data_IF_821953078086
#
_entry.id   IF_821953078086
#
_cell.length_a   1.000
_cell.length_b   1.000
_cell.length_c   1.000
_cell.angle_alpha   90.00
_cell.angle_beta   90.00
_cell.angle_gamma   90.00
#
_symmetry.space_group_name_H-M   'P 1'
#
loop_
_entity.id
_entity.type
_entity.pdbx_description
1 polymer ?
#
# COMPACT_ATOMS: atom_id res chain seq x y z
N UNK A 1 20.88 0.28 -103.19
CA UNK A 1 19.98 -0.57 -102.70
C UNK A 1 20.47 -0.66 -101.12
N UNK A 2 20.02 -0.96 -100.31
CA UNK A 2 19.61 -0.72 -99.32
C UNK A 2 19.72 -2.13 -98.10
N UNK A 3 20.80 -1.73 -97.16
CA UNK A 3 20.94 -3.03 -96.41
C UNK A 3 20.58 -2.58 -95.02
N UNK A 4 19.32 -3.43 -94.38
CA UNK A 4 18.66 -3.43 -92.83
C UNK A 4 19.69 -3.63 -92.03
N UNK A 5 19.28 -3.10 -90.54
CA UNK A 5 20.16 -3.33 -89.72
C UNK A 5 18.95 -3.34 -88.75
N UNK A 6 18.88 -4.55 -87.94
CA UNK A 6 17.36 -4.73 -87.16
C UNK A 6 17.94 -4.13 -85.65
N UNK A 7 17.49 -3.68 -85.00
CA UNK A 7 17.51 -2.96 -83.27
C UNK A 7 16.81 -4.16 -82.70
N UNK A 8 17.95 -4.96 -81.68
CA UNK A 8 17.37 -5.94 -80.99
C UNK A 8 16.93 -4.82 -79.30
N UNK A 9 15.72 -4.97 -78.88
CA UNK A 9 15.21 -4.23 -78.01
C UNK A 9 15.48 -5.34 -76.68
N UNK A 10 16.77 -4.66 -75.91
CA UNK A 10 16.55 -5.45 -74.59
C UNK A 10 15.45 -4.97 -73.39
N UNK A 11 14.68 -5.56 -73.31
CA UNK A 11 13.75 -5.73 -71.88
C UNK A 11 14.30 -5.64 -70.71
N UNK A 12 14.86 -4.74 -69.55
CA UNK A 12 15.12 -4.86 -68.73
C UNK A 12 13.79 -5.04 -67.66
N UNK A 13 13.90 -6.55 -66.84
CA UNK A 13 13.36 -6.91 -65.81
C UNK A 13 13.36 -6.25 -64.67
N UNK A 14 12.37 -5.90 -63.98
CA UNK A 14 13.43 -5.30 -62.45
C UNK A 14 13.03 -6.71 -61.56
N UNK A 15 14.01 -6.87 -60.84
CA UNK A 15 14.38 -8.25 -59.88
C UNK A 15 13.49 -6.95 -58.35
N UNK A 16 12.69 -7.58 -58.50
CA UNK A 16 12.03 -7.18 -56.95
C UNK A 16 12.85 -7.95 -55.80
N UNK A 17 13.43 -7.29 -54.82
CA UNK A 17 14.10 -8.02 -53.80
C UNK A 17 13.49 -7.90 -52.82
N UNK A 18 12.61 -8.88 -52.78
CA UNK A 18 11.97 -8.75 -51.51
C UNK A 18 12.28 -8.69 -50.34
N UNK A 19 12.53 -7.86 -48.97
CA UNK A 19 12.86 -8.47 -47.95
C UNK A 19 12.25 -8.78 -46.84
N UNK A 20 12.90 -9.93 -46.80
CA UNK A 20 11.89 -11.34 -46.01
C UNK A 20 12.02 -11.09 -44.55
N UNK A 21 11.72 -10.11 -43.93
CA UNK A 21 11.59 -9.47 -42.13
C UNK A 21 11.15 -11.03 -41.97
N UNK A 22 12.00 -11.27 -41.16
CA UNK A 22 12.26 -12.75 -40.09
C UNK A 22 11.82 -11.90 -38.87
N UNK A 23 10.37 -11.99 -38.97
CA UNK A 23 10.11 -11.73 -37.46
C UNK A 23 10.50 -13.11 -36.72
N UNK A 24 11.59 -12.92 -36.02
CA UNK A 24 12.31 -13.41 -34.82
C UNK A 24 10.90 -14.02 -33.51
N UNK A 25 11.12 -15.38 -33.31
CA UNK A 25 9.82 -15.77 -32.61
C UNK A 25 10.06 -15.06 -30.91
N UNK A 26 8.70 -14.38 -31.08
CA UNK A 26 8.46 -13.47 -29.69
C UNK A 26 8.93 -14.41 -28.43
N UNK A 27 10.25 -13.96 -27.83
CA UNK A 27 10.19 -14.64 -26.83
C UNK A 27 9.46 -14.84 -25.58
N UNK A 28 8.70 -15.99 -25.62
CA UNK A 28 7.98 -16.61 -24.50
C UNK A 28 8.28 -16.10 -23.24
N UNK A 29 7.97 -15.02 -22.55
CA UNK A 29 8.44 -14.24 -21.49
C UNK A 29 8.29 -15.31 -20.12
N UNK A 30 9.43 -15.83 -19.73
CA UNK A 30 9.17 -17.00 -18.60
C UNK A 30 8.28 -16.16 -17.53
N UNK A 31 7.51 -17.18 -16.94
CA UNK A 31 6.68 -16.48 -15.66
C UNK A 31 7.60 -16.84 -14.69
N UNK A 32 7.77 -16.19 -14.10
CA UNK A 32 8.46 -16.07 -12.88
C UNK A 32 7.82 -16.61 -11.42
N UNK A 33 8.14 -17.26 -10.69
CA UNK A 33 7.37 -18.13 -9.40
C UNK A 33 6.82 -16.83 -8.37
N UNK A 34 7.38 -15.61 -8.55
CA UNK A 34 6.46 -14.23 -8.19
C UNK A 34 5.58 -14.15 -8.85
N UNK A 35 5.24 -14.08 -10.30
CA UNK A 35 3.93 -14.25 -11.13
C UNK A 35 2.92 -14.78 -11.22
N UNK A 36 3.60 -16.39 -10.65
CA UNK A 36 2.64 -17.66 -10.23
C UNK A 36 1.53 -17.27 -9.57
N UNK A 37 2.39 -17.14 -8.36
CA UNK A 37 1.63 -16.64 -7.05
C UNK A 37 1.21 -15.44 -6.82
N UNK A 38 1.07 -14.17 -7.63
CA UNK A 38 0.05 -13.40 -7.92
C UNK A 38 -0.96 -13.77 -8.10
N UNK A 39 -0.48 -14.40 -9.79
CA UNK A 39 -1.76 -14.87 -10.56
C UNK A 39 -2.60 -15.87 -10.01
N UNK A 40 -2.35 -16.63 -8.85
CA UNK A 40 -2.85 -17.68 -8.81
C UNK A 40 -3.64 -17.30 -7.24
N UNK A 41 -3.04 -16.39 -6.17
CA UNK A 41 -3.96 -15.43 -5.58
C UNK A 41 -5.10 -14.19 -5.95
N UNK A 42 -4.88 -13.81 -7.18
CA UNK A 42 -5.69 -12.95 -7.44
C UNK A 42 -7.11 -13.16 -8.10
N UNK A 43 -8.16 -12.97 -8.38
CA UNK A 43 -9.12 -12.90 -9.21
C UNK A 43 -9.41 -11.52 -9.97
N UNK A 44 -10.64 -11.49 -10.91
CA UNK A 44 -11.05 -10.02 -11.68
C UNK A 44 -11.37 -9.16 -10.90
N UNK A 45 -10.54 -7.89 -10.68
CA UNK A 45 -10.20 -6.20 -10.21
C UNK A 45 -11.88 -5.79 -10.39
N UNK A 46 -12.26 -5.03 -9.26
CA UNK A 46 -13.11 -4.16 -9.27
C UNK A 46 -12.93 -2.58 -9.38
N UNK A 47 -14.00 -1.71 -8.89
CA UNK A 47 -14.21 -0.12 -9.20
C UNK A 47 -13.62 0.34 -7.82
N UNK A 48 -13.30 1.38 -7.49
CA UNK A 48 -12.72 2.34 -6.14
C UNK A 48 -12.78 3.18 -6.67
N UNK A 49 -13.91 4.28 -6.24
CA UNK A 49 -13.59 6.11 -6.38
C UNK A 49 -12.23 6.85 -5.97
N UNK A 50 -11.21 5.89 -5.66
CA UNK A 50 -9.91 6.55 -5.36
C UNK A 50 -8.77 5.93 -6.20
N UNK A 51 -7.66 6.82 -6.61
CA UNK A 51 -6.33 5.76 -6.87
C UNK A 51 -5.52 5.59 -5.31
N UNK A 52 -5.64 6.02 -4.37
CA UNK A 52 -5.65 5.66 -3.03
C UNK A 52 -3.62 5.50 -3.33
N UNK A 53 -3.04 6.42 -3.79
CA UNK A 53 -1.40 6.63 -3.68
C UNK A 53 -1.14 6.33 -2.29
N UNK A 54 -1.62 7.48 -1.81
CA UNK A 54 -1.56 7.80 -0.02
C UNK A 54 -2.78 7.85 0.98
N UNK A 55 -2.28 7.27 1.93
CA UNK A 55 -3.20 6.81 2.83
C UNK A 55 -3.92 8.32 3.71
N UNK A 56 -5.19 7.95 4.10
CA UNK A 56 -6.08 8.79 4.87
C UNK A 56 -6.15 8.63 5.74
N UNK A 57 -5.47 7.65 6.72
CA UNK A 57 -5.31 7.49 7.90
C UNK A 57 -4.42 8.32 9.04
N UNK A 58 -4.58 9.25 9.78
CA UNK A 58 -3.75 9.62 10.70
C UNK A 58 -3.47 9.09 11.53
N UNK A 59 -4.03 8.19 11.98
CA UNK A 59 -3.82 7.34 13.24
C UNK A 59 -2.85 5.95 12.77
N UNK A 60 -2.77 5.68 11.72
CA UNK A 60 -2.20 4.47 11.45
C UNK A 60 -1.39 3.33 12.53
N UNK A 61 -0.75 4.21 12.75
CA UNK A 61 0.30 4.08 14.36
C UNK A 61 0.25 3.63 15.44
N UNK A 62 -1.04 4.52 15.70
CA UNK A 62 -1.33 3.78 16.71
C UNK A 62 -1.54 2.50 17.54
N UNK A 63 -1.69 2.00 16.82
CA UNK A 63 -1.74 0.48 17.34
C UNK A 63 -0.43 -0.54 17.66
N UNK A 64 1.22 0.45 17.19
CA UNK A 64 2.27 -0.40 17.20
C UNK A 64 2.49 -0.72 18.77
N UNK A 65 2.69 0.03 20.06
CA UNK A 65 2.26 -0.07 21.09
C UNK A 65 1.73 -1.78 21.49
N UNK A 66 0.77 -2.02 21.19
CA UNK A 66 -0.42 -3.40 21.27
C UNK A 66 0.37 -4.09 20.82
N UNK A 67 0.67 -3.93 19.34
CA UNK A 67 1.31 -4.99 18.55
C UNK A 67 2.76 -5.86 19.08
N UNK A 68 3.52 -4.16 19.54
CA UNK A 68 4.59 -5.57 20.19
C UNK A 68 4.61 -6.01 21.44
N UNK A 69 3.40 -5.66 22.48
CA UNK A 69 3.29 -6.43 23.42
C UNK A 69 2.37 -7.75 23.05
N UNK A 70 1.68 -8.44 21.85
CA UNK A 70 1.34 -9.19 21.52
C UNK A 70 2.41 -10.03 20.86
N UNK A 71 3.55 -9.75 20.35
CA UNK A 71 4.83 -11.06 20.23
C UNK A 71 4.04 -11.63 18.96
N UNK A 72 3.88 -10.81 17.82
CA UNK A 72 3.54 -11.33 16.58
C UNK A 72 4.18 -11.64 15.14
N UNK A 73 5.62 -11.27 15.67
CA UNK A 73 6.71 -11.54 14.53
C UNK A 73 6.47 -13.12 14.18
N UNK A 74 6.85 -13.29 12.65
CA UNK A 74 6.71 -14.21 11.53
C UNK A 74 5.63 -14.57 11.47
N UNK A 75 5.01 -15.54 10.57
CA UNK A 75 4.09 -15.80 10.41
C UNK A 75 3.79 -15.08 8.64
N UNK A 76 2.30 -14.85 8.27
CA UNK A 76 1.64 -14.19 7.41
C UNK A 76 1.04 -12.67 7.53
N UNK A 77 1.06 -11.62 7.23
CA UNK A 77 0.36 -10.65 7.07
C UNK A 77 -0.36 -10.51 5.82
N UNK A 78 -1.43 -9.87 6.46
CA UNK A 78 -2.23 -9.54 5.23
C UNK A 78 -2.76 -8.26 5.18
N UNK A 79 -2.88 -7.76 4.27
CA UNK A 79 -3.19 -5.93 4.29
C UNK A 79 -3.58 -5.47 2.58
N UNK A 80 -4.74 -4.19 3.12
CA UNK A 80 -5.40 -4.01 1.97
C UNK A 80 -4.63 -1.86 1.86
N UNK A 81 -4.88 -1.35 0.85
CA UNK A 81 -4.34 -0.33 0.67
C UNK A 81 -2.60 0.00 0.36
N UNK A 82 -2.18 1.01 0.39
CA UNK A 82 -1.01 1.67 -0.52
C UNK A 82 0.20 1.41 0.67
N UNK A 83 1.10 2.14 0.78
CA UNK A 83 2.60 2.08 1.55
C UNK A 83 2.14 1.81 3.41
N UNK A 84 1.67 2.23 3.88
CA UNK A 84 1.23 2.61 5.14
C UNK A 84 1.48 0.97 5.81
N UNK A 85 0.89 0.16 4.94
CA UNK A 85 1.38 -1.40 5.08
C UNK A 85 2.65 -1.39 5.41
N UNK A 86 4.29 -1.04 4.64
CA UNK A 86 5.28 -1.18 5.21
C UNK A 86 5.21 -1.38 6.24
N UNK A 87 5.13 -0.22 7.27
CA UNK A 87 5.22 0.50 8.83
C UNK A 87 4.70 -1.08 9.29
N UNK A 88 3.86 -1.56 9.32
CA UNK A 88 3.17 -2.69 9.96
C UNK A 88 4.12 -3.99 9.56
N UNK A 89 4.60 -3.98 7.79
CA UNK A 89 5.62 -5.09 8.03
C UNK A 89 6.92 -4.76 8.22
N UNK A 90 7.29 -3.98 8.56
CA UNK A 90 8.63 -3.33 9.40
C UNK A 90 8.30 -3.95 11.17
N UNK A 91 7.35 -3.79 11.32
CA UNK A 91 6.84 -3.77 12.92
C UNK A 91 7.10 -5.63 13.49
N UNK A 92 6.01 -5.68 12.35
CA UNK A 92 5.78 -7.57 13.03
C UNK A 92 6.86 -8.57 12.37
N UNK A 93 7.53 -7.40 11.06
CA UNK A 93 8.57 -9.02 10.61
C UNK A 93 8.13 -9.70 10.06
N UNK A 94 6.96 -10.05 9.50
CA UNK A 94 6.00 -11.62 8.59
C UNK A 94 6.98 -12.15 8.08
N UNK A 95 6.57 -13.39 7.89
CA UNK A 95 7.35 -14.69 6.93
C UNK A 95 6.80 -14.37 5.64
N UNK A 96 6.11 -13.57 5.23
CA UNK A 96 5.17 -13.35 3.92
C UNK A 96 3.90 -12.08 3.98
N UNK A 97 4.17 -10.74 3.47
CA UNK A 97 3.52 -10.35 3.03
C UNK A 97 2.47 -10.16 2.17
N UNK A 98 1.09 -10.53 1.83
CA UNK A 98 0.12 -10.08 1.06
C UNK A 98 -0.51 -9.08 1.06
N UNK A 99 -0.69 -8.03 -0.25
CA UNK A 99 -1.37 -7.01 0.11
C UNK A 99 -2.54 -6.78 -1.13
N UNK A 100 -3.71 -7.21 -0.67
CA UNK A 100 -4.91 -7.48 -1.36
C UNK A 100 -5.58 -5.95 -1.45
N UNK A 101 -6.16 -5.52 -2.75
CA UNK A 101 -6.73 -4.75 -2.94
C UNK A 101 -7.71 -4.88 -4.23
N UNK A 102 -8.91 -4.31 -4.32
CA UNK A 102 -10.15 -4.73 -5.25
C UNK A 102 -9.90 -4.43 -6.65
N UNK A 103 -8.50 -3.07 -6.11
CA UNK A 103 -8.19 -2.58 -7.82
C UNK A 103 -6.91 -2.98 -8.26
N UNK A 104 -6.40 -2.92 -9.68
CA UNK A 104 -5.46 -3.31 -9.79
C UNK A 104 -4.78 -1.79 -10.17
N UNK A 105 -4.85 -0.97 -9.57
CA UNK A 105 -4.30 0.04 -9.42
C UNK A 105 -3.34 -0.12 -8.44
N UNK A 106 -3.83 -0.87 -7.33
CA UNK A 106 -2.52 -1.02 -6.00
C UNK A 106 -2.09 -2.21 -6.49
N UNK A 107 -2.16 -2.87 -6.77
CA UNK A 107 -1.44 -4.10 -7.35
C UNK A 107 -0.04 -3.16 -8.50
N UNK A 108 -0.53 -2.62 -9.44
CA UNK A 108 0.41 -1.69 -10.23
C UNK A 108 1.19 -0.52 -9.22
N UNK A 109 0.72 -0.15 -8.33
CA UNK A 109 1.42 0.72 -7.43
C UNK A 109 2.25 -0.23 -6.52
N UNK A 110 1.95 -1.63 -5.71
CA UNK A 110 2.92 -1.98 -5.27
C UNK A 110 4.03 -2.68 -6.38
N UNK A 111 3.98 -3.35 -7.59
CA UNK A 111 4.95 -3.56 -8.41
C UNK A 111 6.04 -2.29 -8.55
N UNK A 112 5.45 -1.00 -8.77
CA UNK A 112 6.50 0.20 -8.59
C UNK A 112 7.22 0.37 -7.63
N UNK A 113 6.88 0.01 -6.04
CA UNK A 113 7.23 0.32 -4.85
C UNK A 113 7.88 -1.06 -4.63
N UNK A 114 7.62 -2.09 -5.27
CA UNK A 114 9.01 -3.63 -5.32
C UNK A 114 9.98 -2.73 -6.16
N UNK A 115 9.85 -2.16 -7.14
CA UNK A 115 11.01 -2.30 -8.17
C UNK A 115 12.14 -0.93 -7.62
N UNK A 116 11.48 -0.14 -7.00
CA UNK A 116 11.82 0.70 -5.89
C UNK A 116 12.83 0.60 -4.91
N UNK A 117 12.26 -0.29 -3.87
CA UNK A 117 13.35 -1.23 -3.22
C UNK A 117 14.21 -2.38 -3.91
N UNK A 118 14.17 -2.78 -4.48
CA UNK A 118 15.26 -3.83 -5.74
C UNK A 118 16.18 -2.60 -5.75
N UNK A 119 16.38 -2.05 -6.74
CA UNK A 119 17.18 -0.51 -6.86
C UNK A 119 17.84 0.19 -5.95
N UNK A 120 16.98 -0.20 -4.56
CA UNK A 120 17.70 1.48 -3.60
C UNK A 120 18.73 0.54 -2.89
N UNK A 121 19.73 1.56 -2.24
CA UNK A 121 20.48 1.48 -1.45
C UNK A 121 20.18 1.29 0.16
N UNK A 122 19.34 2.48 0.38
CA UNK A 122 18.78 3.19 1.25
C UNK A 122 17.70 3.43 1.28
N UNK A 123 17.19 3.72 2.32
CA UNK A 123 15.80 4.73 2.48
C UNK A 123 15.90 6.45 1.87
N UNK A 124 17.34 6.67 1.68
CA UNK A 124 17.38 8.22 0.86
C UNK A 124 17.10 7.82 -0.54
N UNK A 125 17.80 6.99 -0.76
CA UNK A 125 17.58 6.83 -2.58
C UNK A 125 16.66 6.35 -2.96
N UNK A 126 15.68 5.76 -1.87
CA UNK A 126 14.37 5.23 -2.37
C UNK A 126 13.25 6.55 -2.31
N UNK A 127 13.75 7.31 -1.31
CA UNK A 127 12.86 8.90 -1.77
C UNK A 127 13.11 9.67 -3.09
N UNK A 128 14.41 9.78 -3.18
CA UNK A 128 15.06 10.39 -4.70
C UNK A 128 14.49 9.83 -5.52
N UNK A 129 14.42 8.37 -5.78
CA UNK A 129 13.82 7.78 -7.12
C UNK A 129 11.91 8.03 -6.81
N UNK A 130 11.62 7.75 -5.50
CA UNK A 130 10.21 7.98 -5.81
C UNK A 130 9.62 9.90 -6.23
N UNK A 131 10.68 10.49 -6.09
CA UNK A 131 10.12 11.93 -5.78
C UNK A 131 10.62 12.61 -7.11
N UNK A 132 11.49 11.57 -7.80
CA UNK A 132 12.35 12.17 -8.99
C UNK A 132 13.53 12.86 -8.50
N UNK A 133 14.04 13.11 -7.27
CA UNK A 133 15.60 14.28 -6.93
C UNK A 133 16.58 13.88 -6.97
N UNK A 134 17.71 14.31 -7.08
CA UNK A 134 18.52 13.62 -7.58
C UNK A 134 19.52 12.69 -6.38
N UNK A 135 19.83 11.73 -6.26
CA UNK A 135 20.37 11.36 -4.99
C UNK A 135 21.86 12.19 -4.71
N UNK A 136 22.32 12.01 -3.41
CA UNK A 136 23.46 12.79 -2.73
C UNK A 136 24.76 11.90 -3.08
N UNK A 137 25.86 12.91 -3.53
CA UNK A 137 27.16 11.79 -3.62
C UNK A 137 27.69 10.60 -3.04
N UNK A 138 27.12 11.10 -1.59
CA UNK A 138 27.57 10.25 -0.78
C UNK A 138 26.37 9.63 0.22
N UNK A 139 25.92 8.50 -0.66
CA UNK A 139 24.61 7.93 0.30
C UNK A 139 24.86 7.58 1.34
N UNK A 140 25.86 6.58 1.68
CA UNK A 140 26.23 5.71 3.20
C UNK A 140 26.29 6.87 4.34
N UNK A 141 26.18 8.16 4.19
CA UNK A 141 25.95 8.69 5.47
C UNK A 141 24.37 8.53 6.04
N UNK A 142 23.77 8.83 4.82
CA UNK A 142 22.55 8.95 5.22
C UNK A 142 21.34 7.89 5.81
N UNK A 143 22.20 6.66 5.87
CA UNK A 143 21.17 5.29 6.33
C UNK A 143 21.55 5.74 8.08
N UNK A 144 21.88 6.35 8.71
CA UNK A 144 22.02 6.74 9.77
C UNK A 144 21.66 8.64 10.46
N UNK A 145 21.08 9.32 9.28
CA UNK A 145 20.79 10.39 9.63
C UNK A 145 19.45 10.60 9.92
N UNK A 146 19.17 11.33 10.72
CA UNK A 146 16.89 11.42 10.89
C UNK A 146 15.96 11.14 9.73
N UNK A 147 14.98 11.20 10.13
CA UNK A 147 14.50 10.95 8.93
C UNK A 147 13.95 12.82 8.43
N UNK A 148 13.85 13.52 9.57
CA UNK A 148 14.17 14.84 9.47
C UNK A 148 14.52 15.29 8.21
N UNK A 149 16.20 14.90 8.28
CA UNK A 149 17.41 15.08 7.65
C UNK A 149 16.92 14.57 6.11
N UNK A 150 16.48 13.77 5.98
CA UNK A 150 16.46 13.14 4.74
C UNK A 150 15.02 14.34 4.00
N UNK A 151 13.83 14.37 4.93
CA UNK A 151 13.35 14.98 3.92
C UNK A 151 13.17 16.45 3.62
N UNK A 152 14.52 17.38 4.67
CA UNK A 152 14.63 18.88 4.46
C UNK A 152 15.58 18.43 3.16
N UNK A 153 16.34 17.61 2.74
CA UNK A 153 17.08 16.91 1.65
C UNK A 153 16.11 17.45 0.34
N UNK A 154 14.99 17.04 0.87
CA UNK A 154 13.92 16.43 -0.33
C UNK A 154 13.42 17.79 -0.58
N UNK A 155 13.11 18.66 -0.06
CA UNK A 155 12.36 19.80 0.07
C UNK A 155 13.20 21.00 -0.81
N UNK A 156 14.42 21.28 -0.43
CA UNK A 156 15.83 22.13 -0.76
C UNK A 156 16.25 21.49 -2.05
N UNK A 157 15.91 20.01 -2.35
CA UNK A 157 16.57 19.79 -3.46
C UNK A 157 15.61 19.63 -4.90
N UNK A 158 15.73 20.49 -6.16
CA UNK A 158 14.39 20.84 -6.90
C UNK A 158 14.60 19.25 -7.76
N UNK A 159 13.51 18.99 -7.91
CA UNK A 159 12.85 17.83 -8.93
C UNK A 159 13.74 18.48 -10.04
N UNK A 160 14.11 16.94 -11.11
CA UNK A 160 14.75 17.03 -12.43
C UNK A 160 13.97 15.96 -13.08
N UNK A 161 13.24 16.51 -14.27
CA UNK A 161 12.58 15.62 -15.08
C UNK A 161 13.55 14.38 -15.97
N UNK A 162 14.45 15.05 -16.23
CA UNK A 162 15.79 14.13 -16.81
C UNK A 162 15.99 12.85 -16.16
N UNK A 163 16.32 13.35 -14.77
CA UNK A 163 15.97 12.32 -13.57
C UNK A 163 14.86 11.26 -13.67
N UNK A 164 13.68 11.91 -13.74
CA UNK A 164 12.78 11.09 -13.17
C UNK A 164 12.54 10.41 -14.56
N UNK A 165 12.41 10.72 -15.76
CA UNK A 165 12.47 10.36 -16.89
C UNK A 165 12.95 9.46 -16.97
N UNK A 166 14.42 9.10 -16.83
CA UNK A 166 15.38 7.78 -16.64
C UNK A 166 14.89 6.92 -15.56
N UNK A 167 14.62 7.58 -14.17
CA UNK A 167 14.31 6.85 -13.10
C UNK A 167 12.96 5.59 -13.71
N UNK A 168 12.05 6.32 -13.81
CA UNK A 168 11.18 5.69 -14.62
C UNK A 168 11.45 4.57 -15.50
N UNK A 169 11.94 4.84 -16.76
CA UNK A 169 12.31 3.79 -17.75
C UNK A 169 13.17 2.48 -17.11
N UNK A 170 14.13 2.78 -15.80
CA UNK A 170 14.79 1.73 -15.54
C UNK A 170 13.51 0.83 -14.54
N UNK A 171 12.41 1.81 -13.36
CA UNK A 171 11.88 0.90 -12.64
C UNK A 171 10.95 0.10 -13.75
N UNK A 172 10.53 0.67 -14.75
CA UNK A 172 9.95 0.00 -15.62
C UNK A 172 10.21 -1.60 -16.35
N UNK A 173 11.76 -1.48 -16.58
CA UNK A 173 12.13 -2.38 -16.61
C UNK A 173 12.06 -3.44 -15.67
N UNK A 174 11.99 -3.14 -14.65
CA UNK A 174 12.22 -3.90 -13.67
C UNK A 174 11.42 -4.33 -13.16
N UNK A 175 10.10 -3.66 -13.35
CA UNK A 175 7.98 -4.07 -13.04
C UNK A 175 8.24 -5.14 -14.50
N UNK A 176 8.67 -4.92 -15.47
CA UNK A 176 8.55 -5.97 -16.59
C UNK A 176 9.18 -7.62 -15.86
N UNK A 177 10.39 -7.56 -15.41
CA UNK A 177 11.45 -8.39 -14.97
C UNK A 177 10.68 -9.54 -14.09
N UNK A 178 9.53 -8.92 -13.45
CA UNK A 178 8.93 -9.52 -12.44
C UNK A 178 7.73 -10.34 -12.55
N UNK A 179 7.49 -10.23 -14.14
CA UNK A 179 7.12 -11.56 -15.02
C UNK A 179 5.33 -11.02 -15.00
N UNK A 180 4.74 -10.50 -14.30
CA UNK A 180 3.39 -10.24 -13.90
C UNK A 180 2.94 -9.49 -15.45
N UNK A 181 1.81 -9.79 -15.81
CA UNK A 181 1.30 -9.38 -16.94
C UNK A 181 1.18 -7.38 -16.94
N UNK A 182 1.77 -6.71 -18.20
CA UNK A 182 1.64 -5.61 -17.90
C UNK A 182 1.31 -4.83 -19.12
N UNK A 183 -0.12 -4.53 -19.27
CA UNK A 183 -0.71 -4.25 -20.52
C UNK A 183 -0.71 -2.44 -21.09
N UNK A 184 -0.81 -1.97 -21.71
CA UNK A 184 -0.47 -0.62 -22.24
C UNK A 184 -1.04 0.08 -21.39
N UNK A 185 -2.52 0.22 -20.41
CA UNK A 185 -3.11 0.54 -19.81
C UNK A 185 -2.52 0.89 -18.68
N UNK A 186 -1.72 -0.83 -17.91
CA UNK A 186 -0.96 -0.44 -16.48
C UNK A 186 0.37 0.44 -17.04
N UNK A 187 1.11 0.24 -18.35
CA UNK A 187 2.16 1.65 -18.16
C UNK A 187 1.79 3.07 -18.19
N UNK A 188 0.53 3.05 -18.48
CA UNK A 188 -0.10 4.35 -18.42
C UNK A 188 -0.63 4.88 -17.04
N UNK A 189 -1.00 3.85 -16.43
CA UNK A 189 -1.15 4.09 -14.71
C UNK A 189 -0.01 4.05 -14.01
N UNK A 190 1.71 3.50 -13.86
CA UNK A 190 2.10 3.38 -13.50
C UNK A 190 3.21 4.63 -13.96
N UNK A 191 3.22 5.34 -15.14
CA UNK A 191 3.54 6.35 -15.75
C UNK A 191 3.10 7.44 -14.97
N UNK A 192 1.90 7.55 -15.09
CA UNK A 192 0.42 8.85 -14.18
C UNK A 192 1.05 8.77 -12.38
N UNK A 193 1.28 7.43 -11.69
CA UNK A 193 1.65 7.26 -10.56
C UNK A 193 2.80 8.05 -10.02
N UNK A 194 3.83 7.34 -10.62
CA UNK A 194 5.25 8.29 -10.58
C UNK A 194 5.30 9.25 -11.10
N UNK A 195 4.67 10.19 -11.56
CA UNK A 195 4.76 11.67 -12.17
C UNK A 195 3.70 12.26 -11.16
N UNK A 196 2.58 11.83 -10.50
CA UNK A 196 1.95 12.31 -9.27
C UNK A 196 2.71 12.67 -8.19
N UNK A 197 3.85 11.14 -7.69
CA UNK A 197 4.49 11.37 -6.64
C UNK A 197 5.91 12.64 -7.27
N UNK A 198 6.46 12.70 -8.16
CA UNK A 198 7.34 13.99 -8.66
C UNK A 198 6.73 15.32 -8.09
N UNK A 199 5.35 15.42 -8.77
CA UNK A 199 4.95 16.66 -9.35
C UNK A 199 4.49 17.48 -7.56
N UNK A 200 3.57 16.05 -6.90
CA UNK A 200 3.35 16.64 -5.80
C UNK A 200 4.48 16.25 -4.76
N UNK A 201 5.50 16.02 -4.28
CA UNK A 201 6.09 15.60 -3.50
C UNK A 201 5.99 15.03 -2.20
N UNK A 202 5.92 15.34 -1.46
CA UNK A 202 5.88 14.85 0.27
C UNK A 202 4.32 15.79 0.81
N UNK A 203 3.55 16.76 -0.06
CA UNK A 203 2.70 17.36 0.00
C UNK A 203 1.75 16.45 -0.74
N UNK A 204 1.97 15.61 -1.57
CA UNK A 204 0.81 14.45 -1.95
C UNK A 204 -0.05 14.18 -0.54
N UNK A 205 -1.36 13.62 -1.36
CA UNK A 205 -2.51 13.30 -0.24
C UNK A 205 -3.67 12.80 -0.74
N UNK A 206 -4.40 12.28 0.03
CA UNK A 206 -5.50 11.34 -0.42
C UNK A 206 -6.50 11.92 -1.39
N UNK A 207 -6.66 11.46 -2.58
CA UNK A 207 -7.58 11.45 -3.16
C UNK A 207 -8.97 10.70 -3.44
N UNK A 208 -10.21 11.08 -4.12
CA UNK A 208 -11.29 10.31 -4.37
C UNK A 208 -11.85 10.89 -6.22
N UNK A 209 -12.15 10.29 -6.86
CA UNK A 209 -12.39 11.16 -8.04
C UNK A 209 -13.92 11.55 -8.26
N UNK A 210 -13.56 12.70 -8.95
CA UNK A 210 -14.55 13.24 -8.86
C UNK A 210 -15.14 13.87 -7.27
N UNK A 211 -14.57 13.72 -6.87
CA UNK A 211 -14.21 14.80 -5.64
C UNK A 211 -13.41 15.94 -5.26
N UNK A 212 -13.70 16.60 -4.39
CA UNK A 212 -12.87 17.72 -3.96
C UNK A 212 -12.23 17.05 -2.70
N UNK A 213 -10.53 17.34 -2.89
CA UNK A 213 -9.91 17.05 -1.58
C UNK A 213 -10.36 17.36 -0.29
N UNK A 214 -10.32 16.50 0.74
CA UNK A 214 -11.32 17.18 1.91
C UNK A 214 -9.72 17.84 3.23
N UNK A 215 -10.05 19.18 3.15
CA UNK A 215 -9.16 19.52 4.28
C UNK A 215 -8.95 18.60 5.20
N UNK A 216 -7.70 18.51 5.59
CA UNK A 216 -7.40 18.01 7.20
C UNK A 216 -6.93 16.51 6.47
N UNK A 217 -7.13 15.54 5.42
CA UNK A 217 -6.35 15.20 4.89
C UNK A 217 -4.78 14.86 4.96
N UNK A 218 -3.88 13.80 5.58
CA UNK A 218 -2.51 13.89 5.85
C UNK A 218 -1.69 13.83 4.86
N UNK A 219 -0.63 15.21 5.01
CA UNK A 219 0.12 14.57 3.76
C UNK A 219 1.05 13.37 3.75
N UNK A 220 1.90 12.86 2.73
CA UNK A 220 2.76 11.92 3.27
C UNK A 220 3.93 12.22 4.12
N UNK A 221 4.64 13.16 4.14
CA UNK A 221 5.14 13.95 4.96
C UNK A 221 4.59 13.43 6.27
N UNK A 222 3.35 14.30 6.56
CA UNK A 222 2.61 13.62 7.85
C UNK A 222 2.76 11.93 8.13
N UNK A 223 2.38 11.45 7.97
CA UNK A 223 2.43 10.10 7.71
C UNK A 223 3.50 9.27 7.82
N UNK A 224 4.54 10.12 6.97
CA UNK A 224 6.19 9.36 7.11
C UNK A 224 6.74 9.77 8.95
N UNK A 225 6.27 10.87 9.28
CA UNK A 225 6.50 11.55 10.40
C UNK A 225 5.55 11.17 11.65
N UNK A 226 4.82 10.49 11.73
CA UNK A 226 3.34 10.12 12.71
C UNK A 226 4.39 8.85 13.70
N UNK A 227 3.83 9.17 14.31
CA UNK A 227 4.12 8.59 16.08
C UNK A 227 2.98 7.88 16.43
N UNK A 228 3.51 6.76 17.35
CA UNK A 228 2.48 5.76 17.97
C UNK A 228 2.13 6.50 19.22
N UNK A 229 1.20 6.15 20.21
CA UNK A 229 0.82 6.41 20.97
C UNK A 229 1.66 7.12 22.00
N UNK A 230 2.72 6.17 22.51
CA UNK A 230 4.11 6.54 22.80
C UNK A 230 4.70 7.14 22.67
N UNK A 231 4.45 8.31 21.09
CA UNK A 231 5.74 9.46 20.91
C UNK A 231 6.56 8.56 20.21
N UNK A 232 6.72 7.15 19.41
CA UNK A 232 7.75 7.07 18.79
C UNK A 232 7.29 6.73 17.15
N UNK A 233 8.33 7.15 16.69
CA UNK A 233 8.58 7.41 15.24
C UNK A 233 8.11 5.55 14.90
N UNK A 234 7.16 5.48 13.95
CA UNK A 234 6.75 3.81 13.76
C UNK A 234 6.64 3.85 11.75
N UNK A 235 7.09 5.02 11.41
CA UNK A 235 7.07 4.61 9.90
C UNK A 235 8.41 3.70 9.67
N UNK A 236 8.35 2.78 8.27
CA UNK A 236 9.11 1.92 7.77
C UNK A 236 10.13 2.65 7.25
N UNK A 237 10.15 3.97 7.05
CA UNK A 237 10.98 4.97 6.93
C UNK A 237 11.75 5.68 8.02
N UNK A 238 11.57 5.32 9.18
CA UNK A 238 11.49 6.38 10.38
C UNK A 238 13.41 5.76 11.05
N UNK A 239 13.89 4.77 10.52
CA UNK A 239 14.97 4.39 10.45
C UNK A 239 15.51 3.27 9.45
N UNK A 240 16.84 3.03 9.46
CA UNK A 240 17.30 2.42 7.84
C UNK A 240 16.93 0.74 7.83
N UNK A 241 16.88 0.48 9.54
CA UNK A 241 16.77 -1.35 9.89
C UNK A 241 15.14 -1.41 9.20
N UNK A 242 14.31 -0.59 10.01
CA UNK A 242 12.76 -0.73 9.17
C UNK A 242 12.80 -0.70 7.90
N UNK A 243 13.59 0.41 6.96
CA UNK A 243 13.37 0.03 6.23
C UNK A 243 13.76 -1.20 5.17
N UNK A 244 14.71 -1.80 5.67
CA UNK A 244 15.48 -2.95 5.25
C UNK A 244 14.71 -3.70 5.39
N UNK A 245 14.10 -3.88 6.45
CA UNK A 245 12.92 -4.98 6.83
C UNK A 245 12.09 -5.53 5.62
N UNK A 246 11.74 -3.97 4.75
CA UNK A 246 10.47 -4.24 4.38
C UNK A 246 11.12 -4.65 2.54
N UNK A 247 12.47 -3.90 1.82
CA UNK A 247 13.33 -4.33 1.18
C UNK A 247 13.78 -5.72 1.32
N UNK A 248 14.40 -6.01 2.67
CA UNK A 248 14.40 -7.47 1.84
C UNK A 248 13.36 -8.61 1.75
N UNK A 249 12.17 -8.20 2.52
CA UNK A 249 11.25 -9.00 2.10
C UNK A 249 10.58 -8.57 1.16
N UNK A 250 10.69 -7.78 0.11
CA UNK A 250 10.67 -7.05 -1.08
C UNK A 250 11.52 -8.00 -2.29
N UNK A 251 12.95 -7.68 -2.34
CA UNK A 251 13.77 -8.89 -2.74
C UNK A 251 13.78 -10.00 -2.85
N UNK A 252 13.58 -10.64 -1.90
CA UNK A 252 13.26 -12.39 -1.37
C UNK A 252 11.39 -12.31 -2.52
N UNK A 253 10.88 -11.63 -2.54
CA UNK A 253 9.59 -11.69 -3.32
C UNK A 253 8.53 -12.82 -2.15
N UNK A 254 8.57 -12.19 -0.98
CA UNK A 254 7.69 -11.88 0.01
C UNK A 254 7.06 -10.64 0.19
N UNK A 255 6.78 -9.54 -0.54
CA UNK A 255 5.98 -8.77 -0.65
C UNK A 255 4.82 -9.11 -1.93
N UNK A 256 3.58 -10.18 -1.85
CA UNK A 256 2.57 -10.26 -2.54
C UNK A 256 1.89 -9.23 -2.82
N UNK A 257 1.79 -8.48 -4.07
CA UNK A 257 0.23 -7.72 -4.30
C UNK A 257 -0.33 -8.59 -5.10
N UNK A 258 -1.88 -8.39 -4.54
CA UNK A 258 -3.13 -9.49 -5.05
C UNK A 258 -4.24 -8.39 -5.70
N UNK A 259 -4.33 -8.54 -6.79
CA UNK A 259 -5.84 -8.22 -7.17
C UNK A 259 -7.68 -9.11 -6.26
N UNK A 260 -7.88 -8.06 -5.38
CA UNK A 260 -9.00 -9.08 -4.99
C UNK A 260 -9.61 -8.32 -4.00
N UNK A 261 -11.34 -8.40 -4.03
CA UNK A 261 -12.63 -8.08 -2.96
C UNK A 261 -12.12 -9.00 -1.37
N UNK A 262 -12.03 -8.34 -0.31
CA UNK A 262 -12.09 -8.78 1.01
C UNK A 262 -13.68 -9.57 0.98
N UNK A 263 -14.50 -9.23 0.36
CA UNK A 263 -16.05 -10.03 0.14
C UNK A 263 -15.91 -10.72 -1.07
N UNK A 264 -14.55 -10.86 -1.75
CA UNK A 264 -15.10 -11.62 -2.98
C UNK A 264 -15.58 -13.20 -3.24
N UNK A 265 -15.30 -13.58 -4.11
CA UNK A 265 -15.75 -15.28 -4.10
C UNK A 265 -14.19 -15.98 -4.06
N UNK A 266 -12.81 -15.69 -4.35
CA UNK A 266 -11.99 -16.34 -4.63
C UNK A 266 -10.65 -15.99 -4.36
N UNK A 267 -10.16 -15.12 -4.16
CA UNK A 267 -9.21 -14.51 -3.99
C UNK A 267 -8.83 -14.69 -2.43
N UNK A 268 -9.39 -14.21 -1.68
CA UNK A 268 -9.06 -14.15 0.22
C UNK A 268 -9.44 -16.21 0.57
N UNK A 269 -9.60 -16.61 -0.04
CA UNK A 269 -10.09 -18.45 -0.03
C UNK A 269 -8.56 -18.65 -0.77
N UNK A 270 -8.05 -18.31 -2.01
CA UNK A 270 -7.17 -18.68 -1.91
C UNK A 270 -5.81 -18.41 -1.71
N UNK A 271 -5.79 -17.19 -0.91
CA UNK A 271 -5.10 -16.65 0.13
C UNK A 271 -4.90 -17.70 1.16
N UNK A 272 -5.99 -17.84 2.09
CA UNK A 272 -5.91 -18.77 2.95
C UNK A 272 -5.88 -20.15 2.65
N UNK A 273 -5.63 -20.86 1.52
CA UNK A 273 -5.13 -22.19 1.19
C UNK A 273 -3.87 -22.03 0.70
N UNK A 274 -3.21 -21.24 0.15
CA UNK A 274 -1.68 -20.72 0.10
C UNK A 274 -0.89 -20.92 1.36
N UNK A 275 -1.88 -20.15 2.35
CA UNK A 275 -1.04 -19.54 3.67
C UNK A 275 -0.81 -21.33 4.62
N UNK A 276 -2.23 -21.66 4.16
CA UNK A 276 -2.42 -23.49 4.79
C UNK A 276 -1.16 -24.37 3.98
N UNK A 277 -1.17 -24.00 2.77
CA UNK A 277 -0.32 -24.85 2.00
C UNK A 277 1.76 -24.76 2.95
N UNK A 278 1.42 -23.38 2.75
CA UNK A 278 2.77 -22.95 3.25
C UNK A 278 3.27 -22.81 4.85
N UNK A 279 1.90 -23.58 5.81
CA UNK A 279 2.45 -23.63 7.14
C UNK A 279 2.32 -22.19 7.77
N UNK A 280 2.22 -21.20 7.44
CA UNK A 280 1.95 -20.02 7.97
C UNK A 280 0.80 -18.99 8.31
N UNK A 281 0.49 -19.64 9.93
CA UNK A 281 -1.03 -18.45 10.22
C UNK A 281 -0.40 -16.99 9.77
N UNK A 282 -1.80 -16.85 10.00
CA UNK A 282 -2.25 -15.09 9.69
C UNK A 282 -2.13 -14.61 10.63
N UNK A 283 -0.42 -14.00 11.40
CA UNK A 283 -0.67 -13.00 12.37
C UNK A 283 -1.09 -11.83 12.39
N UNK A 284 -1.37 -11.31 11.50
CA UNK A 284 -2.24 -9.76 11.57
C UNK A 284 -2.82 -9.63 10.02
N UNK A 285 -4.39 -9.43 10.17
CA UNK A 285 -5.09 -9.11 9.00
C UNK A 285 -5.49 -7.53 8.99
N UNK A 286 -4.89 -6.22 8.26
CA UNK A 286 -5.30 -5.23 8.22
C UNK A 286 -6.38 -4.92 7.05
N UNK A 287 -7.68 -4.23 7.59
CA UNK A 287 -8.67 -3.89 7.05
C UNK A 287 -8.36 -2.74 6.66
N UNK A 288 -8.19 -1.59 7.16
CA UNK A 288 -8.26 -0.24 6.81
C UNK A 288 -9.65 0.11 7.47
N UNK A 289 -10.96 0.98 6.43
CA UNK A 289 -12.01 1.47 6.46
C UNK A 289 -13.15 0.62 6.09
N UNK A 290 -12.32 -0.97 5.67
CA UNK A 290 -13.04 -1.34 4.21
C UNK A 290 -14.45 -2.01 4.76
N UNK A 291 -14.59 -2.34 6.20
CA UNK A 291 -15.92 -3.08 6.90
C UNK A 291 -17.02 -2.12 6.57
N UNK A 292 -16.58 -0.96 6.96
CA UNK A 292 -17.92 0.13 7.22
C UNK A 292 -18.58 0.22 5.14
N UNK A 293 -17.70 0.13 4.03
CA UNK A 293 -18.07 -0.21 3.38
C UNK A 293 -19.08 -1.24 2.94
N UNK A 294 -18.21 -2.68 2.96
CA UNK A 294 -18.93 -4.26 3.19
C UNK A 294 -20.62 -3.86 4.20
N UNK A 295 -20.50 -3.54 4.84
CA UNK A 295 -21.75 -3.09 5.78
C UNK A 295 -22.72 -2.62 5.05
N UNK A 296 -22.30 -1.02 4.06
CA UNK A 296 -23.44 -0.22 3.68
C UNK A 296 -23.72 -0.82 2.02
N UNK A 297 -23.23 -2.00 1.53
CA UNK A 297 -23.34 -3.19 0.20
C UNK A 297 -24.27 -4.25 0.96
N UNK A 298 -24.17 -4.29 2.10
CA UNK A 298 -24.53 -5.89 2.38
C UNK A 298 -23.66 -6.91 2.75
N UNK A 299 -22.58 -6.61 1.95
CA UNK A 299 -21.24 -7.85 1.59
C UNK A 299 -20.63 -8.40 2.97
N UNK A 300 -20.91 -8.10 3.88
CA UNK A 300 -20.02 -8.13 5.00
C UNK A 300 -19.83 -9.73 5.64
N UNK A 301 -21.34 -10.17 5.91
CA UNK A 301 -21.05 -12.05 5.86
C UNK A 301 -20.44 -12.23 4.92
N UNK A 302 -19.79 -11.88 3.71
CA UNK A 302 -19.01 -12.81 3.02
C UNK A 302 -17.92 -12.60 3.29
N UNK A 303 -17.52 -11.18 3.31
CA UNK A 303 -16.43 -10.74 4.58
C UNK A 303 -15.56 -11.90 5.37
N UNK A 304 -16.66 -11.74 6.11
CA UNK A 304 -16.84 -12.53 7.91
C UNK A 304 -16.68 -14.50 7.15
N UNK A 305 -16.97 -14.42 6.36
CA UNK A 305 -16.50 -16.18 5.79
C UNK A 305 -15.30 -16.00 5.38
N UNK A 306 -14.88 -15.38 4.76
CA UNK A 306 -13.58 -15.57 4.00
C UNK A 306 -12.42 -14.70 4.85
N UNK A 307 -12.29 -14.53 6.12
CA UNK A 307 -11.35 -14.45 7.13
C UNK A 307 -11.13 -15.33 7.93
N UNK A 308 -12.64 -16.56 7.77
CA UNK A 308 -13.04 -17.61 9.06
C UNK A 308 -12.30 -18.74 7.88
N UNK A 309 -11.78 -18.21 6.52
CA UNK A 309 -11.40 -19.25 5.81
C UNK A 309 -9.43 -19.42 5.92
N UNK A 310 -9.13 -18.23 6.44
CA UNK A 310 -7.64 -17.52 6.69
C UNK A 310 -7.06 -18.55 7.75
N UNK A 311 -5.86 -19.23 8.02
CA UNK A 311 -5.51 -19.79 9.15
C UNK A 311 -5.06 -19.00 10.12
N UNK A 312 -6.04 -18.05 10.62
CA UNK A 312 -5.68 -17.47 12.05
C UNK A 312 -4.83 -17.55 12.83
N UNK A 313 -3.66 -16.73 13.01
CA UNK A 313 -3.03 -17.32 14.54
C UNK A 313 -3.67 -17.57 15.77
N UNK A 314 -3.41 -18.06 16.66
CA UNK A 314 -4.07 -18.09 18.20
C UNK A 314 -4.44 -16.57 18.93
N UNK A 315 -3.08 -15.49 18.60
CA UNK A 315 -2.92 -14.57 19.30
C UNK A 315 -2.79 -13.54 18.30
N UNK A 316 -3.21 -14.25 16.72
CA UNK A 316 -3.57 -12.90 15.63
C UNK A 316 -4.64 -12.10 15.51
N UNK A 317 -4.18 -10.68 14.94
CA UNK A 317 -4.95 -9.55 15.43
C UNK A 317 -5.53 -9.12 14.12
N UNK A 318 -7.13 -8.79 13.37
CA UNK A 318 -7.48 -7.91 12.77
C UNK A 318 -7.19 -6.07 13.74
N UNK A 319 -6.59 -5.33 12.37
CA UNK A 319 -6.22 -3.96 12.32
C UNK A 319 -7.19 -3.66 11.83
N UNK A 320 -8.10 -2.33 11.76
CA UNK A 320 -9.48 -1.47 11.16
C UNK A 320 -9.01 0.03 12.01
N UNK A 321 -9.45 0.67 10.62
CA UNK A 321 -9.60 2.17 11.06
C UNK A 321 -10.84 2.60 10.79
N UNK A 322 -11.83 3.65 11.88
CA UNK A 322 -12.68 4.04 12.59
C UNK A 322 -12.80 5.99 12.08
N UNK A 323 -13.59 6.05 11.46
CA UNK A 323 -13.57 7.30 10.66
C UNK A 323 -14.57 8.33 11.56
N UNK A 324 -14.30 9.21 12.55
CA UNK A 324 -15.13 9.45 13.13
C UNK A 324 -16.53 10.41 13.13
N UNK A 325 -17.95 10.44 13.58
CA UNK A 325 -19.19 10.92 13.47
C UNK A 325 -19.25 11.60 12.12
N UNK A 326 -18.28 12.81 11.80
CA UNK A 326 -18.39 13.43 10.70
C UNK A 326 -18.32 13.08 9.36
N UNK A 327 -17.74 11.93 9.23
CA UNK A 327 -17.48 11.36 7.76
C UNK A 327 -18.13 10.18 7.68
N UNK A 328 -19.45 9.61 8.44
CA UNK A 328 -19.30 8.29 8.13
C UNK A 328 -21.44 8.70 7.99
N UNK A 329 -21.75 9.52 9.23
CA UNK A 329 -23.12 9.38 9.61
C UNK A 329 -24.13 10.59 9.00
N UNK A 330 -25.22 10.38 8.18
CA UNK A 330 -26.50 11.24 8.60
C UNK A 330 -26.99 11.13 9.53
N UNK A 331 -27.24 10.18 10.13
CA UNK A 331 -28.36 9.41 11.20
C UNK A 331 -27.70 10.16 12.94
N UNK A 332 -28.52 10.66 13.84
CA UNK A 332 -28.33 10.99 15.22
C UNK A 332 -28.06 9.50 15.82
N UNK A 333 -27.12 9.21 16.49
CA UNK A 333 -26.87 8.77 17.33
C UNK A 333 -26.87 8.81 18.60
N UNK A 334 -27.35 8.39 19.78
CA UNK A 334 -27.43 9.20 21.04
C UNK A 334 -26.63 9.84 21.88
N UNK A 335 -26.83 10.76 21.97
CA UNK A 335 -25.95 11.94 22.87
C UNK A 335 -25.41 11.38 24.02
N UNK A 336 -24.60 10.35 24.23
CA UNK A 336 -23.76 9.92 25.64
C UNK A 336 -22.27 9.80 25.17
N UNK A 337 -21.27 9.37 25.84
CA UNK A 337 -20.33 8.65 25.95
C UNK A 337 -20.05 7.44 25.20
N UNK A 338 -19.77 7.58 23.98
CA UNK A 338 -20.14 6.66 23.26
C UNK A 338 -18.76 5.52 23.04
N UNK A 339 -19.59 4.48 23.43
CA UNK A 339 -18.35 3.24 23.07
C UNK A 339 -17.87 3.20 21.95
N UNK A 340 -17.96 3.87 21.22
CA UNK A 340 -17.47 4.28 19.65
C UNK A 340 -15.93 4.35 19.73
N UNK A 341 -14.78 4.06 19.41
CA UNK A 341 -13.51 4.99 18.89
C UNK A 341 -12.99 5.96 18.94
N UNK A 342 -12.22 6.68 20.38
CA UNK A 342 -12.38 8.06 20.11
C UNK A 342 -11.15 8.40 19.35
N UNK A 343 -11.64 8.98 18.35
CA UNK A 343 -10.73 10.01 17.70
C UNK A 343 -9.67 10.91 18.27
N UNK A 344 -8.44 11.20 18.21
CA UNK A 344 -7.38 11.92 18.97
C UNK A 344 -7.76 13.23 18.57
N UNK A 345 -7.50 14.50 19.15
CA UNK A 345 -7.37 15.68 18.62
C UNK A 345 -6.36 15.65 17.46
N UNK A 346 -7.35 16.21 16.60
CA UNK A 346 -6.06 16.44 15.30
C UNK A 346 -5.66 14.99 14.57
N UNK A 347 -6.60 14.48 14.81
CA UNK A 347 -6.78 12.97 14.02
C UNK A 347 -8.14 12.85 13.50
N UNK A 348 -7.91 12.51 12.03
CA UNK A 348 -9.39 12.05 11.49
C UNK A 348 -9.69 10.61 11.35
N UNK A 349 -8.91 9.90 12.25
CA UNK A 349 -8.90 8.46 12.43
C UNK A 349 -8.92 7.74 13.46
N UNK A 350 -9.62 6.89 14.43
CA UNK A 350 -8.59 5.88 15.36
C UNK A 350 -8.77 4.65 14.89
N UNK A 351 -7.32 4.15 15.23
CA UNK A 351 -7.21 2.78 14.57
C UNK A 351 -7.56 1.68 16.36
N UNK A 352 -8.02 0.49 16.10
CA UNK A 352 -8.46 -0.66 16.56
C UNK A 352 -7.99 -1.44 16.44
N UNK A 353 -7.97 -2.68 17.21
CA UNK A 353 -7.32 -4.08 17.18
C UNK A 353 -8.40 -4.81 17.70
N UNK A 354 -8.62 -6.16 17.36
CA UNK A 354 -9.67 -7.18 17.51
C UNK A 354 -8.39 -8.51 16.97
N UNK A 355 -8.86 -9.84 18.22
CA UNK A 355 -7.94 -10.84 17.71
C UNK A 355 -8.95 -11.85 16.76
N UNK A 356 -8.18 -13.05 16.16
CA UNK A 356 -8.94 -13.65 15.46
C UNK A 356 -9.80 -13.82 16.37
N UNK A 357 -9.87 -14.85 17.85
CA UNK A 357 -10.50 -15.77 18.05
C UNK A 357 -12.11 -14.45 18.54
N UNK A 358 -12.02 -13.56 19.27
CA UNK A 358 -12.59 -12.58 19.29
C UNK A 358 -13.89 -12.17 17.96
N UNK A 359 -13.29 -11.93 16.51
CA UNK A 359 -13.74 -11.79 15.39
C UNK A 359 -14.78 -12.78 15.20
N UNK A 360 -14.18 -14.22 15.11
CA UNK A 360 -14.82 -15.47 14.60
C UNK A 360 -16.12 -15.46 15.53
N UNK A 361 -15.99 -15.34 16.74
CA UNK A 361 -16.83 -15.70 18.39
C UNK A 361 -17.67 -14.28 17.62
N UNK A 362 -17.77 -13.39 17.14
CA UNK A 362 -18.65 -12.36 16.87
C UNK A 362 -19.30 -12.38 15.66
N UNK A 363 -19.06 -12.84 14.51
CA UNK A 363 -19.45 -12.69 13.39
C UNK A 363 -19.69 -14.64 13.38
N UNK A 364 -19.92 -15.30 14.54
CA UNK A 364 -21.21 -16.37 14.14
C UNK A 364 -22.13 -16.72 13.59
N UNK A 365 -22.96 -14.67 13.65
CA UNK A 365 -23.92 -14.64 12.57
C UNK A 365 -24.11 -13.68 12.47
N UNK A 366 -23.28 -13.15 11.16
CA UNK A 366 -22.89 -11.73 10.28
C UNK A 366 -24.39 -11.34 10.41
N UNK A 367 -25.08 -11.82 9.77
CA UNK A 367 -26.47 -11.13 8.88
C UNK A 367 -26.86 -10.46 9.92
N UNK A 368 -27.09 -10.62 11.12
CA UNK A 368 -27.48 -10.22 12.61
C UNK A 368 -26.70 -9.16 12.97
N UNK A 369 -25.26 -8.96 12.91
CA UNK A 369 -24.39 -7.69 13.49
C UNK A 369 -24.43 -6.42 12.90
N UNK A 370 -24.12 -6.03 13.39
CA UNK A 370 -24.01 -4.34 12.91
C UNK A 370 -23.11 -3.89 12.78
N UNK A 371 -22.86 -2.95 12.15
CA UNK A 371 -21.23 -2.20 12.21
C UNK A 371 -20.69 -1.59 13.50
N UNK A 372 -21.90 -1.01 14.23
CA UNK A 372 -21.55 -0.44 15.62
C UNK A 372 -21.47 -1.57 16.42
N UNK A 373 -21.77 -2.66 16.45
CA UNK A 373 -21.36 -3.94 17.45
C UNK A 373 -19.98 -4.38 17.16
N UNK A 374 -19.48 -4.39 15.90
CA UNK A 374 -18.37 -4.79 15.25
C UNK A 374 -17.51 -3.71 16.22
N UNK A 375 -17.56 -2.28 15.88
CA UNK A 375 -16.49 -1.46 16.74
C UNK A 375 -16.29 -1.64 17.89
N UNK A 376 -17.28 -2.30 19.16
CA UNK A 376 -17.37 -1.75 20.12
C UNK A 376 -17.04 -3.31 20.75
N UNK A 377 -17.37 -4.40 20.83
CA UNK A 377 -17.56 -5.43 21.19
C UNK A 377 -15.95 -6.42 20.56
N UNK A 378 -15.42 -7.08 21.75
CA UNK A 378 -14.21 -7.94 21.42
C UNK A 378 -13.32 -7.14 21.24
N UNK A 379 -12.68 -5.80 21.40
CA UNK A 379 -11.75 -4.49 20.83
C UNK A 379 -10.46 -4.70 21.62
N UNK A 380 -9.51 -4.92 21.70
CA UNK A 380 -8.44 -4.82 22.24
C UNK A 380 -8.12 -3.18 22.56
N UNK A 381 -8.45 -3.02 24.29
CA UNK A 381 -7.82 -1.66 24.92
C UNK A 381 -6.48 -0.93 24.33
N UNK A 382 -6.22 0.19 23.42
CA UNK A 382 -5.30 0.55 23.56
C UNK A 382 -4.79 1.73 24.40
N UNK A 383 -4.02 1.66 25.26
CA UNK A 383 -3.17 2.28 26.06
C UNK A 383 -2.96 3.55 25.53
N UNK A 384 -3.43 4.64 26.25
CA UNK A 384 -3.30 5.95 26.15
C UNK A 384 -2.10 6.41 26.85
N UNK A 385 -0.77 7.19 26.85
CA UNK A 385 -0.17 7.59 27.23
C UNK A 385 -1.19 8.76 28.36
N UNK A 386 -0.45 8.73 29.93
CA UNK A 386 -0.95 9.65 31.09
C UNK A 386 -1.90 10.85 30.41
N UNK A 387 -2.61 11.52 30.05
CA UNK A 387 -2.94 13.25 29.53
C UNK A 387 -1.93 13.80 30.85
N UNK A 388 -1.57 14.67 30.22
CA UNK A 388 -0.47 15.61 30.99
C UNK A 388 -1.04 16.57 31.70
N UNK A 389 -1.08 16.39 32.85
CA UNK A 389 -2.22 17.59 34.10
C UNK A 389 -1.83 18.88 33.70
N UNK A 390 -3.09 19.07 33.27
CA UNK A 390 -2.91 20.52 33.18
C UNK A 390 -2.22 21.54 34.28
N UNK A 391 -1.23 21.95 33.94
CA UNK A 391 -0.78 22.75 34.63
C UNK A 391 -1.82 24.27 35.47
N UNK A 392 -2.49 24.36 36.45
CA UNK A 392 -3.51 25.29 36.85
C UNK A 392 -2.88 26.42 36.97
N UNK A 393 -2.79 27.18 35.51
CA UNK A 393 -2.14 28.69 35.58
C UNK A 393 -2.65 29.08 37.24
N UNK A 394 -1.97 29.11 38.29
CA UNK A 394 -2.15 29.83 39.36
C UNK A 394 -2.37 31.65 38.84
N UNK A 395 -3.36 32.15 38.91
CA UNK A 395 -3.41 33.67 39.10
C UNK A 395 -2.73 34.61 39.67
N UNK A 396 -1.72 34.68 39.53
CA UNK A 396 -1.27 36.14 40.26
C UNK A 396 -2.02 37.21 40.83
N UNK A 397 -2.84 37.14 41.50
CA UNK A 397 -3.73 38.20 42.17
C UNK A 397 -1.96 39.23 42.02
N UNK A 398 -2.32 40.56 41.27
CA UNK A 398 -2.03 41.72 41.73
C UNK A 398 -2.35 42.36 43.10
N UNK A 399 -1.66 42.80 43.44
CA UNK A 399 -1.52 43.66 44.93
C UNK A 399 -2.19 44.94 44.40
N UNK A 400 -3.55 45.51 45.19
CA UNK A 400 -4.36 46.71 44.74
C UNK A 400 -3.38 48.11 45.13
#
# INVERSE_FOLDING_TARGET
MPTFGSAVSRKLLPVLLGVLVLAGPARARQTTEFAHVVARLSEPGGYFDSDNLVSNETSYLHVLPALRTLDLHGGAYVGVGPEQNFSYIAELKPAIAILIDIRRDNLLLHLLFKAMFEVSRNRMEFLCLLYGRPAPPVLARWSDSPLEDILTYLDITPGDSAIQSRNHSELMDRVTRFGVPINDSDRVTLRRFHDEFYAQGLEITFTSRGRPSRPGYPTERSLYLATDLEGHPGSYLSTEDRFRTVRDLQRRDKVVPVVGDLSGPTAMKAIGAYLKEAGLPVTALYVSNVEMYLFRQGSFPRFAENVRALPGAPNGVLIRSYFGRGMLWNGGGPVGASPLPQVQPGQLSAQQLQTFPAFLQLTQHPDSLSYFELLTNGVVELRQPPRPRRQRRRRVRQPA
#
